data_IF_219507899104
#
_entry.id   IF_219507899104
#
_cell.length_a   1.000
_cell.length_b   1.000
_cell.length_c   1.000
_cell.angle_alpha   90.00
_cell.angle_beta   90.00
_cell.angle_gamma   90.00
#
_symmetry.space_group_name_H-M   'P 1'
#
loop_
_entity.id
_entity.type
_entity.pdbx_description
1 polymer ?
#
# COMPACT_ATOMS: atom_id res chain seq x y z
N UNK A 1 -4.60 12.92 -94.77
CA UNK A 1 -4.67 12.52 -93.82
C UNK A 1 -4.23 11.77 -93.48
N UNK A 2 -3.39 12.56 -92.27
CA UNK A 2 -2.57 11.59 -91.01
C UNK A 2 -3.12 11.53 -89.80
N UNK A 3 -2.87 10.63 -88.95
CA UNK A 3 -3.92 9.89 -88.09
C UNK A 3 -2.96 10.52 -86.72
N UNK A 4 -3.10 11.68 -86.38
CA UNK A 4 -2.80 11.78 -84.33
C UNK A 4 -3.08 10.52 -84.03
N UNK A 5 -1.85 9.89 -83.64
CA UNK A 5 -1.90 9.15 -82.06
C UNK A 5 -2.42 10.11 -80.87
N UNK A 6 -3.24 10.05 -79.91
CA UNK A 6 -2.88 10.38 -78.94
C UNK A 6 -2.35 9.65 -77.75
N UNK A 7 -0.97 10.43 -77.34
CA UNK A 7 -0.17 10.20 -76.50
C UNK A 7 -1.35 10.20 -75.24
N UNK A 8 -1.43 9.24 -74.50
CA UNK A 8 -2.42 8.87 -73.11
C UNK A 8 -1.39 8.69 -72.07
N UNK A 9 -1.69 9.68 -71.02
CA UNK A 9 -1.50 9.23 -69.82
C UNK A 9 0.03 9.29 -69.26
N UNK A 10 1.20 10.02 -69.27
CA UNK A 10 2.29 10.04 -68.61
C UNK A 10 1.87 10.73 -67.53
N UNK A 11 0.91 12.17 -67.48
CA UNK A 11 0.94 13.07 -66.42
C UNK A 11 -0.24 12.33 -64.90
N UNK A 12 -0.91 11.35 -65.49
CA UNK A 12 -1.82 10.64 -64.49
C UNK A 12 -0.96 9.98 -63.49
N UNK A 13 0.22 9.48 -64.14
CA UNK A 13 1.11 8.38 -63.01
C UNK A 13 1.85 9.29 -62.23
N UNK A 14 2.78 10.23 -62.38
CA UNK A 14 3.04 10.61 -61.58
C UNK A 14 2.44 11.28 -60.53
N UNK A 15 1.23 12.07 -60.51
CA UNK A 15 0.04 12.51 -60.17
C UNK A 15 -0.35 11.01 -58.97
N UNK A 16 -1.01 10.24 -59.03
CA UNK A 16 -1.34 8.95 -58.89
C UNK A 16 -0.19 8.92 -57.35
N UNK A 17 1.00 8.27 -57.69
CA UNK A 17 2.48 7.90 -57.03
C UNK A 17 2.17 9.02 -55.98
N UNK A 18 2.01 10.32 -56.05
CA UNK A 18 1.99 11.46 -55.39
C UNK A 18 1.44 11.32 -54.74
N UNK A 19 -0.06 11.03 -54.84
CA UNK A 19 -1.36 10.71 -53.88
C UNK A 19 -0.77 9.66 -52.90
N UNK A 20 -0.90 8.72 -53.41
CA UNK A 20 -0.61 7.35 -52.74
C UNK A 20 0.28 7.59 -51.85
N UNK A 21 1.90 8.03 -52.04
CA UNK A 21 2.66 8.16 -51.53
C UNK A 21 2.25 9.21 -50.00
N UNK A 22 1.82 10.19 -50.24
CA UNK A 22 1.30 11.05 -49.27
C UNK A 22 -0.08 10.06 -48.47
N UNK A 23 -1.02 9.32 -49.34
CA UNK A 23 -1.54 8.78 -47.79
C UNK A 23 -0.88 7.89 -47.33
N UNK A 24 0.06 7.39 -47.86
CA UNK A 24 0.89 6.02 -47.11
C UNK A 24 1.62 6.74 -46.22
N UNK A 25 2.15 7.32 -46.42
CA UNK A 25 3.14 8.38 -45.08
C UNK A 25 2.13 8.91 -44.06
N UNK A 26 0.64 9.39 -44.35
CA UNK A 26 -0.58 9.66 -43.41
C UNK A 26 -0.99 9.02 -42.59
N UNK A 27 -1.16 7.61 -42.87
CA UNK A 27 -1.36 6.46 -42.93
C UNK A 27 -0.51 5.95 -41.67
N UNK A 28 1.18 5.69 -41.94
CA UNK A 28 2.28 5.16 -41.11
C UNK A 28 2.14 6.34 -40.01
N UNK A 29 1.94 7.73 -40.14
CA UNK A 29 2.09 8.49 -38.66
C UNK A 29 1.13 8.13 -37.97
N UNK A 30 -0.01 8.28 -38.56
CA UNK A 30 -1.67 7.63 -37.85
C UNK A 30 -1.13 6.78 -36.69
N UNK A 31 -0.96 5.65 -37.78
CA UNK A 31 -0.40 4.23 -36.97
C UNK A 31 0.44 4.01 -36.07
N UNK A 32 1.64 4.82 -36.50
CA UNK A 32 2.54 4.96 -35.12
C UNK A 32 1.91 5.71 -33.95
N UNK A 33 1.03 6.91 -34.06
CA UNK A 33 0.87 7.71 -32.69
C UNK A 33 -0.26 6.84 -31.98
N UNK A 34 -1.06 6.16 -32.79
CA UNK A 34 -2.09 4.94 -32.45
C UNK A 34 -1.09 4.08 -31.59
N UNK A 35 -0.15 3.46 -32.32
CA UNK A 35 0.43 1.77 -31.54
C UNK A 35 1.33 3.07 -30.50
N UNK A 36 2.10 4.27 -30.40
CA UNK A 36 2.78 4.60 -29.54
C UNK A 36 1.58 4.83 -28.73
N UNK A 37 0.52 5.21 -28.36
CA UNK A 37 -0.76 5.67 -27.68
C UNK A 37 -0.93 4.12 -26.94
N UNK A 38 -1.15 2.99 -28.34
CA UNK A 38 -1.73 2.00 -27.22
C UNK A 38 -0.54 0.94 -26.27
N UNK A 39 0.73 1.37 -26.90
CA UNK A 39 1.83 1.25 -26.07
C UNK A 39 2.16 1.76 -24.72
N UNK A 40 1.49 2.91 -24.48
CA UNK A 40 1.87 3.32 -23.46
C UNK A 40 0.41 3.27 -22.12
N UNK A 41 -0.66 2.84 -22.78
CA UNK A 41 -1.84 2.55 -22.23
C UNK A 41 -1.95 0.91 -21.07
N UNK A 42 -0.74 0.09 -22.32
CA UNK A 42 -0.15 -0.95 -22.00
C UNK A 42 0.47 -1.25 -20.74
N UNK A 43 1.87 -0.05 -20.86
CA UNK A 43 2.39 0.43 -19.44
C UNK A 43 1.91 0.60 -18.55
N UNK A 44 0.72 1.89 -18.64
CA UNK A 44 0.23 2.42 -17.67
C UNK A 44 -0.82 0.77 -16.54
N UNK A 45 -1.24 -0.03 -17.67
CA UNK A 45 -2.31 -0.84 -17.19
C UNK A 45 -1.46 -1.67 -15.89
N UNK A 46 -0.06 -2.15 -16.43
CA UNK A 46 0.70 -2.95 -15.87
C UNK A 46 1.27 -2.51 -14.77
N UNK A 47 1.32 -1.28 -14.80
CA UNK A 47 2.09 -0.29 -13.71
C UNK A 47 0.94 0.27 -12.58
N UNK A 48 -0.22 0.15 -12.81
CA UNK A 48 -1.29 0.06 -12.30
C UNK A 48 -1.84 -1.29 -11.37
N UNK A 49 -1.57 -2.11 -12.15
CA UNK A 49 -1.54 -3.10 -11.06
C UNK A 49 -0.53 -4.22 -10.61
N UNK A 50 0.79 -3.20 -10.93
CA UNK A 50 1.82 -3.69 -9.50
C UNK A 50 1.43 -3.01 -8.74
N UNK A 51 1.17 -1.68 -8.68
CA UNK A 51 0.81 -0.34 -7.66
C UNK A 51 -0.53 -0.76 -7.02
N UNK A 52 -1.25 -1.15 -7.35
CA UNK A 52 -2.47 -2.48 -6.55
C UNK A 52 -2.02 -3.62 -5.97
N UNK A 53 -1.15 -4.21 -6.48
CA UNK A 53 -1.01 -5.38 -5.78
C UNK A 53 0.00 -5.13 -4.80
N UNK A 54 1.14 -4.26 -4.65
CA UNK A 54 2.13 -3.78 -3.65
C UNK A 54 1.12 -3.50 -2.32
N UNK A 55 0.27 -2.06 -2.50
CA UNK A 55 -0.66 -1.59 -1.67
C UNK A 55 -1.74 -2.57 -1.01
N UNK A 56 -2.10 -4.05 -1.95
CA UNK A 56 -3.15 -5.03 -1.19
C UNK A 56 -1.59 -6.04 -0.13
N UNK A 57 -0.20 -5.92 -0.22
CA UNK A 57 0.16 -6.58 0.12
C UNK A 57 0.72 -5.97 1.56
N UNK A 58 0.88 -4.86 0.91
CA UNK A 58 1.22 -3.74 1.95
C UNK A 58 0.34 -3.69 3.51
N UNK A 59 -1.03 -3.65 3.17
CA UNK A 59 -2.36 -3.58 3.27
C UNK A 59 -2.68 -5.13 4.24
N UNK A 60 -2.19 -6.00 3.55
CA UNK A 60 -2.60 -7.79 4.39
C UNK A 60 -1.18 -7.57 5.34
N UNK A 61 -0.39 -6.91 5.37
CA UNK A 61 0.68 -7.47 6.42
C UNK A 61 0.82 -6.54 7.58
N UNK A 62 -0.04 -5.48 7.29
CA UNK A 62 -0.70 -4.24 8.49
C UNK A 62 -1.88 -4.91 8.96
N UNK A 63 -2.65 -5.32 8.33
CA UNK A 63 -3.85 -6.21 9.08
C UNK A 63 -3.27 -7.40 9.95
N UNK A 64 -2.79 -7.91 9.31
CA UNK A 64 -2.18 -9.13 10.04
C UNK A 64 -1.78 -9.15 11.23
N UNK A 65 -1.27 -7.76 11.49
CA UNK A 65 -0.37 -7.30 12.77
C UNK A 65 -1.88 -6.55 13.60
N UNK A 66 -1.99 -5.98 13.03
CA UNK A 66 -3.37 -5.70 13.79
C UNK A 66 -4.57 -6.93 14.30
N UNK A 67 -4.85 -7.61 13.27
CA UNK A 67 -5.77 -8.75 13.83
C UNK A 67 -4.89 -9.80 14.87
N UNK A 68 -3.80 -9.76 15.43
CA UNK A 68 -3.30 -10.08 16.34
C UNK A 68 -2.81 -9.62 17.69
N UNK A 69 -3.85 -8.42 17.39
CA UNK A 69 -3.86 -7.27 18.69
C UNK A 69 -4.74 -7.73 19.78
N UNK A 70 -4.11 -8.07 20.80
CA UNK A 70 -4.75 -8.45 22.32
C UNK A 70 -5.78 -7.40 23.16
N UNK A 71 -4.91 -5.54 22.80
CA UNK A 71 -5.35 -4.63 23.43
C UNK A 71 -6.52 -3.88 22.53
N UNK A 72 -7.06 -2.74 23.04
CA UNK A 72 -7.63 -1.59 21.88
C UNK A 72 -6.80 -1.02 21.25
N UNK A 73 -6.43 -1.06 19.94
CA UNK A 73 -5.11 -0.61 19.35
C UNK A 73 -5.31 1.55 19.89
N UNK A 74 -4.38 1.95 19.96
CA UNK A 74 -4.78 3.38 19.92
C UNK A 74 -3.89 4.11 19.25
N UNK A 75 -4.37 5.07 18.94
CA UNK A 75 -3.61 5.98 17.96
C UNK A 75 -2.86 6.89 18.49
N UNK A 76 -1.49 7.45 18.18
CA UNK A 76 -0.08 7.56 18.71
C UNK A 76 -0.31 9.47 18.51
N UNK A 77 -0.16 10.31 19.27
CA UNK A 77 -0.42 11.55 19.10
C UNK A 77 0.13 12.24 17.85
N UNK A 78 0.87 11.83 16.95
CA UNK A 78 1.19 12.29 15.89
C UNK A 78 -0.22 11.79 14.79
N UNK A 79 -0.95 10.87 15.13
CA UNK A 79 -1.82 10.64 14.41
C UNK A 79 -0.81 9.75 13.02
N UNK A 80 0.41 9.25 12.83
CA UNK A 80 0.90 8.58 12.27
C UNK A 80 1.27 7.11 12.42
N UNK A 81 0.59 7.02 14.03
CA UNK A 81 1.50 5.75 14.40
C UNK A 81 -0.11 4.67 15.18
N UNK A 82 0.19 3.88 15.11
CA UNK A 82 -0.97 2.99 15.27
C UNK A 82 -0.01 2.01 16.59
N UNK A 83 -0.22 2.16 18.19
CA UNK A 83 0.16 1.27 18.86
C UNK A 83 -1.03 -0.26 19.00
N UNK A 84 -0.07 -1.39 19.62
CA UNK A 84 -0.95 -2.86 20.53
C UNK A 84 -0.73 -3.41 20.59
N UNK A 85 -1.13 -4.47 21.76
CA UNK A 85 -0.15 -5.40 22.29
C UNK A 85 -0.77 -6.55 21.70
N UNK A 86 0.36 -7.22 21.01
CA UNK A 86 0.63 -8.07 20.31
C UNK A 86 0.84 -9.51 20.72
N UNK A 87 0.40 -10.67 20.57
CA UNK A 87 0.61 -11.64 21.12
C UNK A 87 1.72 -12.99 20.14
N UNK A 88 2.22 -13.96 20.67
CA UNK A 88 3.05 -14.94 19.77
C UNK A 88 4.26 -14.23 19.37
N UNK A 89 5.17 -13.47 20.48
CA UNK A 89 6.05 -13.04 20.20
C UNK A 89 7.09 -13.15 21.33
N UNK A 90 8.39 -14.05 20.90
CA UNK A 90 9.25 -13.82 22.55
C UNK A 90 10.74 -13.11 21.55
N UNK A 91 11.18 -12.82 23.06
CA UNK A 91 12.54 -12.46 22.72
C UNK A 91 13.30 -13.30 22.63
N UNK A 92 14.34 -13.44 21.09
CA UNK A 92 15.57 -14.30 21.22
C UNK A 92 16.77 -13.73 21.82
N UNK A 93 17.80 -14.11 23.18
CA UNK A 93 18.34 -14.09 23.30
C UNK A 93 19.74 -14.09 22.44
N UNK A 94 19.76 -14.71 21.75
CA UNK A 94 20.60 -15.15 20.62
C UNK A 94 20.92 -14.08 19.67
N UNK A 95 19.68 -14.04 19.10
CA UNK A 95 19.93 -12.93 17.83
C UNK A 95 19.40 -11.63 18.24
N UNK A 96 19.27 -11.03 19.44
CA UNK A 96 18.71 -10.23 19.95
C UNK A 96 17.59 -9.29 18.65
N UNK A 97 16.31 -10.56 18.94
CA UNK A 97 15.41 -10.02 18.03
C UNK A 97 13.89 -10.76 18.67
N UNK A 98 13.14 -10.11 18.61
CA UNK A 98 11.58 -10.74 18.72
C UNK A 98 11.50 -11.80 17.39
N UNK A 99 11.07 -13.14 18.04
CA UNK A 99 10.85 -13.92 17.04
C UNK A 99 9.42 -14.17 16.87
N UNK A 100 8.90 -14.24 16.15
CA UNK A 100 7.12 -14.78 16.06
C UNK A 100 7.11 -16.11 16.16
N UNK A 101 6.28 -16.42 17.46
CA UNK A 101 5.76 -18.09 17.64
C UNK A 101 4.56 -18.17 16.72
N UNK A 102 4.68 -19.90 16.23
CA UNK A 102 3.73 -20.57 15.48
C UNK A 102 2.57 -20.12 16.09
N UNK A 103 1.43 -19.49 15.76
CA UNK A 103 -0.15 -19.57 16.57
C UNK A 103 -0.31 -21.11 17.13
N UNK A 104 0.04 -21.99 16.54
CA UNK A 104 -0.70 -23.15 16.63
C UNK A 104 0.21 -23.62 17.73
N UNK A 105 1.25 -23.23 18.55
CA UNK A 105 1.99 -23.49 19.30
C UNK A 105 1.59 -22.78 20.83
N UNK A 106 0.52 -21.81 20.65
CA UNK A 106 0.10 -21.69 21.90
C UNK A 106 -1.06 -21.08 22.02
N UNK A 107 -1.53 -20.96 23.43
CA UNK A 107 -2.58 -20.86 23.69
C UNK A 107 -3.04 -19.96 24.88
N UNK A 108 -4.55 -19.11 25.10
CA UNK A 108 -4.89 -18.73 25.89
C UNK A 108 -5.54 -19.31 27.19
N UNK A 109 -4.85 -18.88 28.34
CA UNK A 109 -6.00 -19.60 29.90
C UNK A 109 -6.16 -18.36 30.60
N UNK A 110 -7.11 -18.82 31.36
CA UNK A 110 -7.70 -17.56 32.00
C UNK A 110 -7.07 -17.86 34.12
N UNK A 111 -6.65 -17.10 34.20
CA UNK A 111 -5.84 -17.41 36.11
C UNK A 111 -7.47 -17.01 36.85
N UNK A 112 -8.17 -17.27 37.61
CA UNK A 112 -9.22 -17.97 38.33
C UNK A 112 -8.91 -16.16 39.39
N UNK A 113 -7.76 -16.47 39.88
CA UNK A 113 -7.05 -15.89 40.92
C UNK A 113 -6.96 -14.51 40.67
N UNK A 114 -6.14 -13.92 39.58
CA UNK A 114 -6.13 -12.93 39.24
C UNK A 114 -7.09 -12.53 38.60
N UNK A 115 -8.04 -12.85 38.03
CA UNK A 115 -9.36 -12.32 36.89
C UNK A 115 -8.94 -12.30 35.72
N UNK A 116 -7.32 -12.52 35.04
CA UNK A 116 -7.06 -11.92 33.79
C UNK A 116 -6.44 -13.01 33.05
N UNK A 117 -6.52 -12.79 31.48
CA UNK A 117 -6.13 -13.90 30.83
C UNK A 117 -3.95 -14.07 30.78
N UNK A 118 -3.78 -14.88 30.37
CA UNK A 118 -2.17 -14.99 30.21
C UNK A 118 -2.47 -16.14 28.98
N UNK A 119 -0.95 -16.04 28.66
CA UNK A 119 -0.87 -16.99 27.43
C UNK A 119 0.55 -17.92 27.73
N UNK A 120 0.43 -18.90 27.39
CA UNK A 120 1.08 -20.23 27.24
C UNK A 120 1.43 -20.58 26.09
N UNK A 121 2.83 -21.03 25.90
CA UNK A 121 3.34 -21.73 25.01
C UNK A 121 3.06 -23.36 24.84
N UNK A 122 3.17 -24.20 24.02
CA UNK A 122 3.04 -25.67 24.32
C UNK A 122 3.82 -26.58 25.06
N UNK A 123 4.51 -25.94 25.32
CA UNK A 123 5.56 -26.59 27.24
C UNK A 123 4.71 -25.91 28.39
N UNK A 124 3.68 -24.73 28.21
CA UNK A 124 3.23 -24.62 29.42
C UNK A 124 3.91 -23.48 29.93
N UNK A 125 5.06 -22.64 28.85
CA UNK A 125 5.46 -21.77 29.92
C UNK A 125 4.84 -20.10 29.61
N UNK A 126 4.73 -19.37 29.92
CA UNK A 126 4.08 -18.11 29.98
C UNK A 126 4.91 -16.99 29.01
N UNK A 127 3.73 -16.78 28.14
CA UNK A 127 4.52 -15.90 27.01
C UNK A 127 4.17 -14.48 27.23
N UNK A 128 5.89 -13.98 26.96
CA UNK A 128 5.25 -12.13 27.31
C UNK A 128 4.34 -11.39 26.19
N UNK A 129 3.58 -10.42 26.63
CA UNK A 129 2.55 -9.42 25.50
C UNK A 129 3.96 -8.44 25.64
N UNK A 130 3.57 -8.21 23.92
CA UNK A 130 4.61 -7.23 23.66
C UNK A 130 3.85 -5.50 23.00
N UNK A 131 4.85 -4.56 22.84
CA UNK A 131 3.68 -3.76 22.02
C UNK A 131 4.24 -3.98 21.08
N UNK A 132 3.33 -3.97 19.68
CA UNK A 132 3.75 -3.67 18.29
C UNK A 132 3.37 -1.96 18.39
N UNK A 133 4.15 -1.09 17.92
CA UNK A 133 3.74 0.38 17.40
C UNK A 133 4.28 -0.40 15.41
N UNK A 134 2.58 -0.14 14.54
CA UNK A 134 2.34 0.48 13.46
C UNK A 134 2.88 2.00 13.24
N UNK A 135 4.07 2.27 12.09
CA UNK A 135 4.15 3.90 12.05
C UNK A 135 4.66 3.95 10.81
N UNK A 136 3.59 4.81 10.26
CA UNK A 136 4.20 5.57 8.70
C UNK A 136 4.89 6.55 9.25
N UNK A 137 6.20 6.50 8.55
CA UNK A 137 7.42 7.91 8.54
C UNK A 137 7.68 8.18 7.43
N UNK A 138 7.23 9.42 7.27
CA UNK A 138 7.75 10.33 6.09
C UNK A 138 9.37 9.95 5.64
N UNK A 139 9.35 10.26 4.21
CA UNK A 139 10.57 10.23 3.89
C UNK A 139 11.35 11.98 3.66
N UNK A 140 10.40 12.71 3.70
CA UNK A 140 11.34 13.86 3.90
C UNK A 140 9.90 14.77 5.42
N UNK A 141 11.08 15.30 6.25
CA UNK A 141 10.30 16.61 7.42
C UNK A 141 9.84 17.69 6.69
N UNK A 142 10.39 17.88 5.31
CA UNK A 142 9.79 19.42 4.71
C UNK A 142 8.50 19.14 4.23
N UNK A 143 7.98 19.77 4.98
CA UNK A 143 6.25 19.80 4.58
C UNK A 143 5.41 20.13 3.28
N UNK A 144 6.66 21.08 2.31
CA UNK A 144 7.01 21.63 1.10
C UNK A 144 7.23 20.87 -0.10
N UNK A 145 7.74 19.20 0.18
CA UNK A 145 8.61 18.46 -0.65
C UNK A 145 7.22 17.36 -1.13
N UNK A 146 7.77 17.12 -2.17
CA UNK A 146 6.68 16.16 -2.70
C UNK A 146 6.96 14.99 -1.57
N UNK A 147 8.36 14.45 -1.18
CA UNK A 147 8.27 12.97 -0.58
C UNK A 147 8.20 13.33 0.93
N UNK A 148 7.76 14.33 0.97
CA UNK A 148 6.90 14.37 2.47
C UNK A 148 5.42 13.91 2.68
N UNK A 149 5.06 13.26 1.14
CA UNK A 149 3.50 12.75 1.40
C UNK A 149 3.95 11.25 1.29
N UNK A 150 5.29 10.58 0.89
CA UNK A 150 5.57 9.40 0.50
C UNK A 150 6.30 9.16 2.05
N UNK A 151 5.84 7.54 2.30
CA UNK A 151 6.60 7.57 3.84
C UNK A 151 6.85 5.85 3.56
N UNK A 152 7.57 5.16 4.29
CA UNK A 152 7.96 3.92 4.93
C UNK A 152 6.51 4.02 5.75
N UNK A 153 6.33 2.37 5.70
CA UNK A 153 5.37 1.71 7.01
C UNK A 153 6.60 0.66 7.90
N UNK A 154 6.62 0.78 8.62
CA UNK A 154 7.74 -0.21 9.70
C UNK A 154 6.41 -0.70 10.76
N UNK A 155 6.98 -1.63 11.60
CA UNK A 155 6.40 -2.28 13.01
C UNK A 155 7.55 -2.36 13.39
N UNK A 156 7.77 -2.17 14.70
CA UNK A 156 8.10 -2.22 15.73
C UNK A 156 7.54 -2.80 17.01
N UNK A 157 8.31 -3.80 17.51
CA UNK A 157 7.71 -4.83 19.10
C UNK A 157 8.60 -4.23 19.67
N UNK A 158 8.16 -4.01 21.29
CA UNK A 158 9.13 -3.70 22.27
C UNK A 158 8.58 -4.51 23.43
N UNK A 159 9.07 -4.23 24.16
CA UNK A 159 8.58 -4.88 25.79
C UNK A 159 9.34 -3.19 26.67
N UNK A 160 8.98 -3.30 28.17
CA UNK A 160 9.24 -2.73 29.11
C UNK A 160 10.71 -2.89 29.24
N UNK A 161 11.58 -3.67 29.09
CA UNK A 161 12.71 -3.66 29.41
C UNK A 161 13.89 -3.16 28.43
N UNK A 162 13.27 -2.91 27.83
CA UNK A 162 13.82 -1.78 26.54
C UNK A 162 14.51 -3.40 25.40
N UNK A 163 13.82 -4.17 25.04
CA UNK A 163 14.11 -4.78 23.73
C UNK A 163 13.17 -4.66 23.08
N UNK A 164 14.12 -4.55 21.60
CA UNK A 164 13.49 -3.95 20.44
C UNK A 164 13.31 -4.77 19.38
N UNK A 165 12.45 -4.90 18.32
CA UNK A 165 12.65 -4.89 16.96
C UNK A 165 12.04 -4.35 16.06
N UNK A 166 12.59 -4.03 14.50
CA UNK A 166 11.73 -3.65 13.63
C UNK A 166 12.00 -4.35 12.28
N UNK A 167 11.03 -4.27 11.42
CA UNK A 167 10.91 -4.24 10.21
C UNK A 167 9.96 -3.82 9.23
N UNK A 168 10.14 -3.20 7.69
CA UNK A 168 9.62 -2.89 6.99
C UNK A 168 8.58 -3.64 6.58
N UNK A 169 7.06 -3.47 6.69
CA UNK A 169 6.27 -3.52 6.11
C UNK A 169 5.90 -2.93 4.43
N UNK A 170 6.08 -1.73 4.55
CA UNK A 170 5.54 -1.72 3.01
C UNK A 170 6.95 -0.51 2.76
N UNK A 171 7.15 0.12 1.53
CA UNK A 171 7.96 1.29 0.91
C UNK A 171 7.03 2.27 0.21
N UNK A 172 7.40 3.12 0.36
CA UNK A 172 7.52 4.07 -0.44
C UNK A 172 5.22 4.35 -0.51
N UNK A 173 4.23 4.31 0.50
CA UNK A 173 3.18 4.69 0.67
C UNK A 173 3.04 5.96 0.71
N UNK A 174 1.86 6.65 -0.31
CA UNK A 174 1.89 8.23 -0.02
C UNK A 174 1.20 8.05 -1.81
N UNK A 175 0.35 9.30 -0.87
CA UNK A 175 -0.52 9.37 -2.82
C UNK A 175 -0.68 10.83 -3.12
N UNK A 176 -0.60 11.41 -4.18
CA UNK A 176 -1.18 12.90 -4.95
C UNK A 176 -2.16 13.61 -4.91
N UNK A 177 -3.56 12.56 -4.25
CA UNK A 177 -4.53 13.28 -4.23
C UNK A 177 -4.89 14.04 -2.86
N UNK A 178 -5.80 15.10 -3.26
CA UNK A 178 -6.35 16.26 -2.39
C UNK A 178 -7.50 15.54 -1.34
N UNK A 179 -7.67 16.04 -0.23
CA UNK A 179 -8.57 16.11 0.40
C UNK A 179 -9.92 16.58 -0.66
N UNK A 180 -11.35 16.40 0.39
CA UNK A 180 -12.74 16.67 -0.72
C UNK A 180 -12.46 18.66 -0.83
N UNK A 181 -11.70 18.77 -0.10
CA UNK A 181 -11.98 20.67 -0.43
C UNK A 181 -10.81 20.49 -1.11
N UNK A 182 -10.00 20.14 -1.83
CA UNK A 182 -8.85 19.73 -2.37
C UNK A 182 -7.72 21.06 -1.88
N UNK A 183 -7.76 21.20 -0.88
CA UNK A 183 -6.58 21.86 0.04
C UNK A 183 -5.48 20.77 0.69
N UNK A 184 -5.66 20.26 0.85
CA UNK A 184 -4.80 19.40 1.53
C UNK A 184 -4.26 17.84 1.24
N UNK A 185 -3.14 17.27 0.70
CA UNK A 185 -2.98 16.01 0.29
C UNK A 185 -3.45 14.90 1.12
N UNK A 186 -3.94 13.79 0.19
CA UNK A 186 -4.16 12.78 1.93
C UNK A 186 -2.87 12.02 2.41
N UNK A 187 -2.96 11.59 3.43
CA UNK A 187 -1.97 10.94 3.77
C UNK A 187 -1.84 9.58 3.37
N UNK A 188 -0.79 8.95 3.32
CA UNK A 188 -0.06 7.84 2.68
C UNK A 188 -0.97 6.41 3.34
N UNK A 189 -0.92 6.34 4.74
CA UNK A 189 -1.97 6.02 5.91
C UNK A 189 -2.34 6.70 6.68
N UNK A 190 -3.45 6.59 7.28
CA UNK A 190 -4.47 6.92 7.96
C UNK A 190 -5.25 5.85 9.22
N UNK A 191 -5.13 6.44 10.39
CA UNK A 191 -6.07 5.54 11.35
C UNK A 191 -7.03 6.62 11.78
N UNK A 192 -8.20 5.98 11.75
CA UNK A 192 -9.39 6.41 12.42
C UNK A 192 -10.29 5.77 13.59
N UNK A 193 -10.49 6.32 14.94
CA UNK A 193 -10.97 5.71 15.79
C UNK A 193 -12.51 5.59 15.77
N UNK A 194 -13.49 4.23 15.66
CA UNK A 194 -14.40 4.79 15.46
C UNK A 194 -14.86 3.67 16.62
N UNK A 195 -15.20 3.81 17.77
CA UNK A 195 -15.56 2.97 19.36
C UNK A 195 -14.67 2.03 19.21
N UNK A 196 -15.83 0.84 19.09
CA UNK A 196 -15.20 -0.56 19.52
C UNK A 196 -13.66 -1.08 18.30
N UNK A 197 -13.77 0.07 16.92
CA UNK A 197 -12.92 -0.34 15.76
C UNK A 197 -11.60 0.71 15.19
N UNK A 198 -10.92 0.21 14.55
CA UNK A 198 -10.25 1.20 14.32
C UNK A 198 -10.41 1.33 12.56
N UNK A 199 -10.09 2.57 12.11
CA UNK A 199 -10.06 2.22 10.84
C UNK A 199 -8.44 2.23 10.34
N UNK A 200 -8.32 1.66 9.26
CA UNK A 200 -7.02 1.92 8.61
C UNK A 200 -7.49 1.90 7.40
N UNK A 201 -6.43 3.10 6.89
CA UNK A 201 -7.00 3.70 5.05
C UNK A 201 -5.65 3.68 4.72
N UNK A 202 -5.31 2.84 3.42
CA UNK A 202 -3.97 3.07 2.89
C UNK A 202 -4.44 3.74 1.61
N UNK A 203 -3.45 4.83 1.17
CA UNK A 203 -3.99 5.70 0.19
C UNK A 203 -2.30 5.11 -1.17
N UNK A 204 -2.65 4.98 -1.98
CA UNK A 204 -1.43 4.89 -2.86
C UNK A 204 -1.36 5.14 -4.33
N UNK A 205 -0.59 6.30 -4.75
CA UNK A 205 -0.50 6.98 -6.40
C UNK A 205 1.01 7.32 -6.40
N UNK A 206 1.90 7.04 -7.24
CA UNK A 206 3.42 7.31 -7.11
C UNK A 206 3.63 8.22 -7.74
N UNK A 207 2.77 8.57 -8.99
CA UNK A 207 2.98 9.56 -9.64
C UNK A 207 1.46 9.93 -10.06
N UNK A 208 1.83 11.77 -10.61
CA UNK A 208 0.49 12.20 -10.65
C UNK A 208 0.07 11.70 -11.83
N UNK A 209 0.09 11.20 -12.71
CA UNK A 209 -0.79 10.71 -13.81
C UNK A 209 -0.72 9.21 -13.43
N UNK A 210 -0.52 8.22 -12.85
CA UNK A 210 -1.31 6.95 -12.23
C UNK A 210 -2.41 7.14 -10.89
N UNK A 211 -3.49 6.59 -11.38
CA UNK A 211 -4.93 6.37 -10.98
C UNK A 211 -4.87 6.02 -9.66
N UNK A 212 -5.31 7.03 -8.45
CA UNK A 212 -5.18 6.78 -7.41
C UNK A 212 -5.83 5.80 -7.02
N UNK A 213 -5.27 4.63 -6.29
CA UNK A 213 -5.72 3.41 -5.46
C UNK A 213 -5.94 3.92 -3.78
N UNK A 214 -6.66 3.05 -3.10
CA UNK A 214 -7.06 3.07 -1.40
C UNK A 214 -7.64 1.91 -1.45
N UNK A 215 -7.35 1.53 -0.28
CA UNK A 215 -7.63 0.34 0.65
C UNK A 215 -8.36 0.76 2.03
N UNK A 216 -9.88 0.58 2.41
CA UNK A 216 -9.67 0.83 3.67
C UNK A 216 -10.10 -1.09 4.61
N UNK A 217 -10.12 -1.01 6.22
CA UNK A 217 -10.46 -1.95 6.40
C UNK A 217 -10.79 -1.35 8.07
N UNK A 218 -11.67 -2.28 8.54
CA UNK A 218 -12.16 -1.96 9.71
C UNK A 218 -11.62 -3.19 10.39
N UNK A 219 -10.59 -2.75 11.94
CA UNK A 219 -10.29 -3.71 12.66
C UNK A 219 -10.69 -3.48 14.05
N UNK A 220 -11.78 -5.05 13.85
CA UNK A 220 -12.61 -4.89 15.24
C UNK A 220 -11.63 -4.93 16.69
N UNK A 221 -11.55 -4.17 17.91
CA UNK A 221 -10.90 -4.66 19.26
C UNK A 221 -11.08 -6.09 19.73
N UNK A 222 -10.38 -6.87 19.58
CA UNK A 222 -10.53 -8.63 19.95
C UNK A 222 -10.38 -8.31 21.58
N UNK A 223 -11.65 -8.77 22.44
CA UNK A 223 -11.56 -8.77 23.82
C UNK A 223 -11.52 -7.49 24.87
N UNK A 224 -11.81 -6.77 24.90
CA UNK A 224 -12.56 -5.90 25.87
C UNK A 224 -14.30 -5.96 26.05
N UNK A 225 -14.12 -6.69 27.33
CA UNK A 225 -15.08 -6.93 28.03
C UNK A 225 -15.66 -5.79 28.85
N UNK A 226 -14.53 -4.50 28.87
CA UNK A 226 -15.40 -3.51 29.88
C UNK A 226 -16.37 -2.52 29.31
N UNK A 227 -17.40 -2.84 28.19
CA UNK A 227 -17.82 -2.10 27.60
C UNK A 227 -19.23 -3.04 27.01
N UNK A 228 -19.02 -4.18 27.81
CA UNK A 228 -20.41 -5.18 27.88
C UNK A 228 -21.32 -4.63 29.21
N UNK A 229 -21.32 -3.36 29.61
CA UNK A 229 -22.32 -2.80 30.22
C UNK A 229 -23.46 -2.45 29.86
#
# INVERSE_FOLDING_TARGET
MEKIHPCKDQGSTLLEILIATIVFVVVISLSLAVASSFSRFGGEADADSAAQLDAHRAFSRIESVLRQGWSAPSILDDGDALEVEVLGYSWNDQTTQWDRIDPATWRREYDLTAGEYYFVDSSGFEIPVATCTVRWERLSTDPTAEEYHVGNVSCSVSDDLGHSSSWLLAVGIGTYQFDESGTVRLPGLSFDAQGQAIVVALNLQRSPDEIPYSIRSRVKRRNFLADAQ
#
